data_IF_468749374313
#
_entry.id   IF_468749374313
#
_cell.length_a   1.000
_cell.length_b   1.000
_cell.length_c   1.000
_cell.angle_alpha   90.00
_cell.angle_beta   90.00
_cell.angle_gamma   90.00
#
_symmetry.space_group_name_H-M   'P 1'
#
loop_
_entity.id
_entity.type
_entity.pdbx_description
1 polymer ?
#
# COMPACT_ATOMS: atom_id res chain seq x y z
N UNK A 1 13.96 2.69 20.74
CA UNK A 1 13.45 3.39 21.83
C UNK A 1 14.20 4.87 21.69
N UNK A 2 13.72 5.85 21.43
CA UNK A 2 14.23 7.06 21.67
C UNK A 2 13.89 7.92 23.19
N UNK A 3 15.05 8.95 23.91
CA UNK A 3 15.19 9.47 25.31
C UNK A 3 14.66 11.16 24.76
N UNK A 4 13.93 11.56 25.26
CA UNK A 4 13.30 13.38 25.27
C UNK A 4 14.05 13.34 26.57
N UNK A 5 15.00 14.56 26.03
CA UNK A 5 15.99 14.71 27.17
C UNK A 5 15.28 16.21 27.81
N UNK A 6 14.03 16.61 27.22
CA UNK A 6 13.34 17.64 27.42
C UNK A 6 12.12 17.22 28.73
N UNK A 7 11.41 15.67 28.28
CA UNK A 7 10.35 15.62 29.52
C UNK A 7 11.13 14.51 30.33
N UNK A 8 12.42 13.75 29.73
CA UNK A 8 12.46 12.83 30.83
C UNK A 8 11.99 11.68 30.93
N UNK A 9 11.70 11.29 29.50
CA UNK A 9 10.33 10.22 28.49
C UNK A 9 11.64 9.24 27.59
N UNK A 10 11.26 7.58 27.77
CA UNK A 10 11.79 7.61 26.94
C UNK A 10 9.88 6.74 25.64
N UNK A 11 10.35 6.66 25.00
CA UNK A 11 9.01 6.51 23.71
C UNK A 11 9.60 5.58 22.55
N UNK A 12 8.38 4.87 22.31
CA UNK A 12 8.93 3.81 21.28
C UNK A 12 8.88 4.54 19.74
N UNK A 13 9.69 4.20 18.90
CA UNK A 13 10.13 4.47 17.82
C UNK A 13 9.43 3.56 16.79
N UNK A 14 8.90 4.79 15.99
CA UNK A 14 8.18 3.57 14.78
C UNK A 14 9.26 2.80 14.37
N UNK A 15 9.49 1.54 13.69
CA UNK A 15 10.28 1.25 12.41
C UNK A 15 10.20 2.07 11.70
N UNK A 16 11.23 2.22 10.83
CA UNK A 16 11.22 2.10 9.26
C UNK A 16 10.11 1.59 8.49
N UNK A 17 9.50 2.46 7.19
CA UNK A 17 8.27 1.44 6.85
C UNK A 17 9.34 1.14 5.55
N UNK A 18 8.31 -0.47 5.76
CA UNK A 18 8.96 -1.71 5.02
C UNK A 18 8.90 -1.24 3.42
N UNK A 19 9.71 -1.84 2.73
CA UNK A 19 9.95 -1.83 0.87
C UNK A 19 9.70 -3.20 0.45
N UNK A 20 9.25 -3.17 -0.72
CA UNK A 20 9.14 -4.40 -1.47
C UNK A 20 7.80 -5.15 -0.64
N UNK A 21 7.88 -6.58 -0.73
CA UNK A 21 7.54 -7.54 0.31
C UNK A 21 6.97 -7.79 1.42
N UNK A 22 6.01 -7.27 1.64
CA UNK A 22 5.83 -7.75 3.55
C UNK A 22 4.88 -8.89 4.30
N UNK A 23 4.44 -9.99 2.78
CA UNK A 23 4.15 -10.71 3.19
C UNK A 23 3.98 -11.91 2.56
N UNK A 24 4.26 -13.37 2.64
CA UNK A 24 3.91 -14.24 1.64
C UNK A 24 3.14 -15.71 2.22
N UNK A 25 2.27 -16.31 1.75
CA UNK A 25 1.79 -17.18 2.40
C UNK A 25 1.22 -17.85 1.25
N UNK A 26 1.01 -19.44 1.05
CA UNK A 26 0.56 -20.46 0.49
C UNK A 26 -0.77 -20.57 1.08
N UNK A 27 -1.98 -20.49 0.26
CA UNK A 27 -3.07 -20.70 0.24
C UNK A 27 -3.58 -22.05 -0.22
N UNK A 28 -3.65 -23.31 0.67
CA UNK A 28 -4.05 -24.78 0.07
C UNK A 28 -5.59 -24.91 -0.70
N UNK A 29 -6.46 -23.95 -0.33
CA UNK A 29 -7.44 -23.98 -0.59
C UNK A 29 -8.01 -22.83 -2.16
N UNK A 30 -7.24 -22.08 -2.60
CA UNK A 30 -7.18 -21.43 -3.92
C UNK A 30 -5.89 -21.94 -4.50
N UNK A 31 -4.90 -22.48 -3.26
CA UNK A 31 -3.71 -23.13 -4.77
C UNK A 31 -2.73 -22.36 -4.98
N UNK A 32 -2.69 -21.28 -4.59
CA UNK A 32 -1.93 -20.29 -4.92
C UNK A 32 -1.51 -19.46 -3.40
N UNK A 33 -0.12 -18.79 -4.11
CA UNK A 33 0.43 -17.93 -2.81
C UNK A 33 0.05 -16.69 -3.12
N UNK A 34 -0.31 -16.24 -1.86
CA UNK A 34 -1.01 -14.64 -1.67
C UNK A 34 0.31 -13.94 -1.17
N UNK A 35 0.31 -12.72 -1.70
CA UNK A 35 1.66 -11.76 -1.64
C UNK A 35 1.58 -10.88 -1.30
N UNK A 36 1.58 -9.39 -0.39
CA UNK A 36 1.21 -8.38 -0.15
C UNK A 36 3.28 -7.38 -0.12
N UNK A 37 3.19 -6.39 -1.49
CA UNK A 37 4.20 -5.46 -1.52
C UNK A 37 3.79 -4.08 -1.11
N UNK A 38 4.13 -3.05 -1.00
CA UNK A 38 4.45 -2.00 -1.18
C UNK A 38 4.19 -1.34 -2.36
N UNK A 39 3.13 -0.46 -2.60
CA UNK A 39 2.58 0.10 -3.91
C UNK A 39 3.90 0.77 -4.64
N UNK A 40 4.14 0.68 -6.03
CA UNK A 40 5.48 1.52 -6.55
C UNK A 40 4.75 2.57 -7.89
N UNK A 41 4.12 3.94 -7.33
CA UNK A 41 4.01 4.79 -8.57
C UNK A 41 4.11 4.26 -9.37
N UNK A 42 5.18 4.42 -9.95
CA UNK A 42 5.21 3.65 -11.67
C UNK A 42 4.90 2.67 -12.39
N UNK A 43 5.24 1.65 -11.42
CA UNK A 43 4.77 0.05 -11.67
C UNK A 43 2.95 0.06 -12.13
N UNK A 44 2.48 0.27 -10.40
CA UNK A 44 1.17 0.75 -10.52
C UNK A 44 -0.23 1.48 -10.69
N UNK A 45 0.48 2.71 -10.77
CA UNK A 45 -0.20 3.99 -10.78
C UNK A 45 -1.63 3.55 -11.81
N UNK A 46 -1.44 3.10 -13.09
CA UNK A 46 -2.01 2.64 -14.08
C UNK A 46 -3.12 1.45 -14.17
N UNK A 47 -2.58 0.70 -12.86
CA UNK A 47 -3.19 -0.36 -12.80
C UNK A 47 -4.52 0.11 -11.64
N UNK A 48 -4.00 0.68 -10.83
CA UNK A 48 -4.63 1.51 -9.64
C UNK A 48 -5.97 2.17 -10.44
N UNK A 49 -5.46 2.74 -11.51
CA UNK A 49 -6.65 4.11 -12.47
C UNK A 49 -7.78 3.29 -12.92
N UNK A 50 -7.13 1.85 -13.28
CA UNK A 50 -8.16 1.17 -13.75
C UNK A 50 -9.41 0.61 -12.65
N UNK A 51 -8.65 0.17 -11.33
CA UNK A 51 -9.53 -0.19 -10.49
C UNK A 51 -10.25 0.62 -9.85
N UNK A 52 -9.74 1.93 -9.49
CA UNK A 52 -10.45 2.85 -8.81
C UNK A 52 -11.41 3.21 -10.18
N UNK A 53 -11.52 3.57 -11.15
CA UNK A 53 -12.55 3.86 -12.07
C UNK A 53 -13.29 2.67 -12.92
N UNK A 54 -13.26 1.23 -12.21
CA UNK A 54 -14.37 0.29 -12.29
C UNK A 54 -15.48 0.70 -11.44
N UNK A 55 -16.76 0.98 -11.98
CA UNK A 55 -18.21 1.37 -11.37
C UNK A 55 -18.41 1.19 -10.38
N UNK A 56 -18.00 -0.24 -9.54
CA UNK A 56 -17.98 -1.33 -8.53
C UNK A 56 -17.01 -0.70 -7.87
N UNK A 57 -16.04 -0.45 -7.89
CA UNK A 57 -14.83 0.04 -7.35
C UNK A 57 -15.58 1.32 -7.11
N UNK A 58 -15.68 2.58 -7.80
CA UNK A 58 -16.25 3.88 -8.01
C UNK A 58 -17.12 4.25 -6.57
N UNK A 59 -18.57 3.04 -6.69
CA UNK A 59 -19.27 3.01 -6.07
C UNK A 59 -18.90 3.20 -4.78
N UNK A 60 -18.26 2.49 -4.22
CA UNK A 60 -17.50 2.67 -2.56
C UNK A 60 -16.48 3.03 -2.04
N UNK A 61 -15.75 3.75 -3.00
CA UNK A 61 -14.25 4.24 -3.03
C UNK A 61 -14.48 5.79 -3.53
N UNK A 62 -15.58 6.03 -4.77
CA UNK A 62 -15.58 7.77 -4.58
C UNK A 62 -14.41 8.30 -5.32
N UNK A 63 -13.39 7.55 -5.69
CA UNK A 63 -11.91 8.11 -5.66
C UNK A 63 -11.71 8.11 -7.46
N UNK A 64 -12.99 8.19 -8.28
CA UNK A 64 -12.31 7.86 -9.81
C UNK A 64 -11.47 9.06 -10.15
N UNK A 65 -10.69 8.70 -10.98
CA UNK A 65 -10.06 10.19 -11.38
C UNK A 65 -8.57 9.37 -12.55
N UNK A 66 -8.30 10.94 -13.16
CA UNK A 66 -7.47 10.55 -14.00
C UNK A 66 -6.03 9.41 -14.00
N UNK A 67 -5.13 9.34 -14.48
CA UNK A 67 -3.85 8.45 -13.85
C UNK A 67 -3.03 9.92 -12.83
N UNK A 68 -3.04 11.00 -13.64
CA UNK A 68 -2.07 12.02 -13.07
C UNK A 68 -2.32 11.75 -11.27
N UNK A 69 -4.27 12.13 -11.23
CA UNK A 69 -4.12 11.80 -9.75
C UNK A 69 -4.18 10.72 -8.89
N UNK A 70 -4.29 9.47 -9.71
CA UNK A 70 -4.40 8.33 -8.95
C UNK A 70 -2.68 7.87 -8.33
N UNK A 71 -1.41 8.94 -9.08
CA UNK A 71 0.17 8.63 -9.15
C UNK A 71 0.12 9.82 -8.06
N UNK A 72 -0.33 10.58 -7.74
CA UNK A 72 -0.44 11.48 -6.98
C UNK A 72 -0.84 11.51 -5.33
N UNK A 73 -2.22 10.32 -5.65
CA UNK A 73 -2.51 10.10 -4.70
C UNK A 73 -1.67 8.86 -3.91
N UNK A 74 -0.86 8.06 -4.07
CA UNK A 74 0.16 6.92 -4.19
C UNK A 74 1.30 7.30 -3.77
N UNK A 75 1.51 8.32 -4.36
CA UNK A 75 2.39 8.93 -3.52
C UNK A 75 2.34 9.75 -2.46
N UNK A 76 1.01 10.47 -2.10
CA UNK A 76 1.22 10.93 -0.85
C UNK A 76 0.38 9.98 0.31
N UNK A 77 0.08 8.29 -0.13
CA UNK A 77 0.18 7.86 1.22
C UNK A 77 1.62 7.30 1.37
N UNK A 78 2.63 7.28 0.11
CA UNK A 78 3.55 6.52 0.58
C UNK A 78 4.45 7.36 1.66
N UNK A 79 4.33 8.83 1.47
CA UNK A 79 4.69 9.61 2.42
C UNK A 79 3.60 10.08 3.53
N UNK A 80 2.44 9.53 3.71
CA UNK A 80 1.61 9.90 4.46
C UNK A 80 2.63 8.86 5.93
N UNK A 81 2.22 9.08 7.56
CA UNK A 81 2.63 8.93 8.71
C UNK A 81 1.57 7.64 9.06
N UNK A 82 0.37 7.47 9.08
CA UNK A 82 -0.68 6.20 9.33
C UNK A 82 -0.63 5.28 8.50
N UNK A 83 -0.59 5.26 7.37
CA UNK A 83 -0.39 4.29 6.55
C UNK A 83 -0.07 3.93 5.20
N UNK A 84 -0.01 2.83 4.56
CA UNK A 84 1.10 2.70 3.37
C UNK A 84 0.26 1.90 2.20
N UNK A 85 0.23 2.27 0.95
CA UNK A 85 -0.50 1.37 0.02
C UNK A 85 0.08 0.21 -0.42
N UNK A 86 -0.44 -0.89 -0.37
CA UNK A 86 -0.49 -2.16 -0.50
C UNK A 86 -0.79 -3.20 -1.93
N UNK A 87 -0.41 -3.97 -2.62
CA UNK A 87 -0.65 -4.21 -4.14
C UNK A 87 -0.60 -5.99 -3.53
N UNK A 88 -1.83 -6.34 -3.53
CA UNK A 88 -2.31 -8.10 -3.42
C UNK A 88 -2.02 -8.73 -4.69
N UNK A 89 -0.63 -9.84 -4.54
CA UNK A 89 -0.69 -10.70 -5.27
C UNK A 89 -1.17 -11.94 -4.93
N UNK A 90 -1.30 -12.69 -6.69
CA UNK A 90 -1.20 -14.42 -6.54
C UNK A 90 -0.37 -14.45 -7.45
N UNK A 91 0.94 -15.68 -6.66
CA UNK A 91 1.64 -15.97 -7.75
C UNK A 91 2.40 -15.10 -8.29
N UNK A 92 2.48 -13.51 -7.44
CA UNK A 92 3.60 -12.62 -8.26
C UNK A 92 3.08 -11.89 -9.24
N UNK A 93 1.49 -11.90 -9.18
CA UNK A 93 1.00 -11.43 -10.41
C UNK A 93 -0.24 -10.39 -9.40
N UNK A 94 0.01 -8.72 -9.72
CA UNK A 94 -1.55 -8.54 -8.67
C UNK A 94 -2.72 -9.01 -9.67
N UNK A 95 -3.67 -9.25 -8.64
CA UNK A 95 -5.01 -9.52 -8.58
C UNK A 95 -5.94 -7.87 -8.67
#
# INVERSE_FOLDING_TARGET
MVFDAQREIYFPLRPPRPQGEVYRRYDPRVRKTLSFRVADPVLDAERFTRWMNDPRVEYFWEQSGSLEVQTAYLERQLTGKHAFPLIGCFDDRPF
#
